data_IF_703194320750
#
_entry.id   IF_703194320750
#
_cell.length_a   1.000
_cell.length_b   1.000
_cell.length_c   1.000
_cell.angle_alpha   90.00
_cell.angle_beta   90.00
_cell.angle_gamma   90.00
#
_symmetry.space_group_name_H-M   'P 1'
#
loop_
_entity.id
_entity.type
_entity.pdbx_description
1 polymer ?
#
# COMPACT_ATOMS: atom_id res chain seq x y z
N UNK A 1 -22.05 -2.69 -15.32
CA UNK A 1 -20.87 -3.72 -15.91
C UNK A 1 -19.95 -3.88 -14.89
N UNK A 2 -19.92 -5.27 -15.06
CA UNK A 2 -19.56 -5.47 -13.69
C UNK A 2 -18.03 -5.76 -13.96
N UNK A 3 -17.48 -5.81 -13.24
CA UNK A 3 -15.73 -5.92 -12.86
C UNK A 3 -15.27 -6.78 -12.40
N UNK A 4 -14.66 -8.30 -12.52
CA UNK A 4 -14.09 -9.26 -11.85
C UNK A 4 -12.99 -8.65 -10.77
N UNK A 5 -13.12 -8.57 -9.60
CA UNK A 5 -12.51 -8.14 -8.41
C UNK A 5 -12.20 -9.61 -7.81
N UNK A 6 -10.73 -9.29 -7.76
CA UNK A 6 -10.10 -9.67 -6.65
C UNK A 6 -9.47 -9.41 -5.55
N UNK A 7 -9.42 -9.51 -4.46
CA UNK A 7 -8.95 -9.42 -3.07
C UNK A 7 -7.88 -9.93 -2.44
N UNK A 8 -6.45 -9.45 -2.44
CA UNK A 8 -5.48 -10.24 -2.24
C UNK A 8 -4.97 -9.59 -0.70
N UNK A 9 -4.50 -10.31 0.20
CA UNK A 9 -4.04 -9.66 1.29
C UNK A 9 -2.32 -10.27 1.29
N UNK A 10 -1.33 -9.09 1.82
CA UNK A 10 0.12 -9.48 1.86
C UNK A 10 0.28 -10.63 2.94
N UNK A 11 1.14 -11.45 2.29
CA UNK A 11 1.51 -12.71 2.78
C UNK A 11 2.31 -12.20 4.45
N UNK A 12 2.26 -13.21 5.01
CA UNK A 12 3.20 -12.76 6.52
C UNK A 12 4.17 -12.46 6.36
N UNK A 13 5.19 -12.13 7.59
CA UNK A 13 6.53 -11.96 7.36
C UNK A 13 7.33 -12.52 7.46
N UNK A 14 6.94 -14.08 7.52
CA UNK A 14 7.32 -15.48 7.63
C UNK A 14 7.70 -16.09 6.31
N UNK A 15 7.12 -15.61 5.16
CA UNK A 15 7.54 -16.12 3.96
C UNK A 15 8.48 -15.12 3.39
N UNK A 16 9.20 -16.77 2.03
CA UNK A 16 10.57 -16.39 1.31
C UNK A 16 10.49 -14.89 0.33
N UNK A 17 11.68 -14.55 0.20
CA UNK A 17 11.93 -13.54 -0.76
C UNK A 17 11.00 -14.15 -2.04
N UNK A 18 11.51 -14.93 -2.70
CA UNK A 18 11.09 -15.72 -3.73
C UNK A 18 9.42 -15.94 -3.78
N UNK A 19 8.88 -16.58 -2.25
CA UNK A 19 7.46 -16.31 -2.64
C UNK A 19 6.79 -15.25 -2.68
N UNK A 20 7.09 -14.42 -2.04
CA UNK A 20 6.73 -12.88 -1.75
C UNK A 20 6.99 -12.81 -3.46
N UNK A 21 7.89 -12.67 -4.23
CA UNK A 21 7.81 -12.09 -4.90
C UNK A 21 7.14 -12.87 -6.64
N UNK A 22 7.15 -14.32 -6.29
CA UNK A 22 6.60 -14.55 -6.99
C UNK A 22 4.66 -14.90 -6.83
N UNK A 23 4.49 -14.29 -5.41
CA UNK A 23 2.90 -13.75 -5.18
C UNK A 23 2.83 -12.40 -5.91
N UNK A 24 3.79 -11.71 -5.72
CA UNK A 24 3.27 -10.21 -6.61
C UNK A 24 3.52 -10.46 -8.08
N UNK A 25 4.18 -11.67 -8.55
CA UNK A 25 4.33 -11.26 -9.60
C UNK A 25 2.99 -11.88 -10.44
N UNK A 26 2.59 -13.10 -9.74
CA UNK A 26 1.22 -13.78 -10.30
C UNK A 26 -0.21 -12.76 -10.52
N UNK A 27 -0.34 -11.88 -8.79
CA UNK A 27 -1.36 -11.56 -8.64
C UNK A 27 -1.37 -9.52 -9.93
N UNK A 28 -0.17 -9.35 -10.34
CA UNK A 28 0.01 -8.08 -10.91
C UNK A 28 -0.07 -8.65 -12.21
N UNK A 29 -0.28 -9.98 -12.99
CA UNK A 29 -0.63 -10.47 -14.30
C UNK A 29 -1.93 -10.90 -14.61
N UNK A 30 -2.96 -10.80 -13.82
CA UNK A 30 -3.97 -11.28 -13.67
C UNK A 30 -4.78 -10.17 -14.83
N UNK A 31 -6.02 -10.88 -15.16
CA UNK A 31 -6.43 -9.90 -16.29
C UNK A 31 -7.86 -9.64 -15.58
N UNK A 32 -7.72 -9.26 -14.40
CA UNK A 32 -8.96 -8.53 -13.54
C UNK A 32 -8.39 -7.26 -12.49
N UNK A 33 -9.49 -6.94 -11.85
CA UNK A 33 -9.06 -5.72 -11.13
C UNK A 33 -8.52 -6.61 -9.90
N UNK A 34 -7.01 -6.34 -9.49
CA UNK A 34 -6.51 -6.75 -8.36
C UNK A 34 -6.62 -5.45 -7.42
N UNK A 35 -7.49 -5.72 -6.23
CA UNK A 35 -6.94 -5.17 -4.72
C UNK A 35 -5.29 -5.90 -3.96
N UNK A 36 -5.01 -5.22 -3.56
CA UNK A 36 -3.93 -5.53 -2.59
C UNK A 36 -3.96 -4.63 -1.14
N UNK A 37 -4.55 -5.29 -0.63
CA UNK A 37 -4.60 -4.99 0.92
C UNK A 37 -3.23 -5.80 1.88
N UNK A 38 -2.04 -4.13 1.86
CA UNK A 38 -0.75 -4.25 2.32
C UNK A 38 -0.05 -4.69 1.12
N UNK A 39 0.33 -4.05 -0.28
CA UNK A 39 1.44 -4.12 -0.92
C UNK A 39 2.81 -4.76 -0.73
N UNK A 40 3.43 -5.47 -0.58
CA UNK A 40 4.75 -6.07 0.21
C UNK A 40 5.55 -5.35 -0.01
N UNK A 41 5.99 -5.02 -1.30
CA UNK A 41 6.91 -3.92 -1.53
C UNK A 41 7.05 -2.61 -0.71
N UNK A 42 5.79 -1.92 -0.45
CA UNK A 42 5.32 -0.81 0.49
C UNK A 42 5.68 -1.15 1.92
N UNK A 43 4.96 -2.57 2.19
CA UNK A 43 4.64 -2.50 3.66
C UNK A 43 5.97 -2.69 4.17
N UNK A 44 7.10 -3.60 3.27
CA UNK A 44 8.20 -3.59 3.89
C UNK A 44 9.30 -2.59 3.87
N UNK A 45 9.48 -1.66 3.03
CA UNK A 45 9.62 -0.34 3.22
C UNK A 45 9.89 0.41 4.15
N UNK A 46 8.51 0.45 4.86
CA UNK A 46 7.96 0.96 5.67
C UNK A 46 7.80 0.33 7.22
N UNK A 47 7.00 -0.81 7.34
CA UNK A 47 7.00 -1.64 8.28
C UNK A 47 8.59 -2.14 9.19
N UNK A 48 9.15 -2.87 7.65
CA UNK A 48 10.64 -3.44 7.46
C UNK A 48 11.47 -2.20 7.92
N UNK A 49 11.33 -1.14 7.45
CA UNK A 49 12.55 -0.13 8.57
C UNK A 49 11.88 0.11 9.43
N UNK A 50 11.29 0.64 9.76
CA UNK A 50 10.56 1.13 11.39
C UNK A 50 10.73 0.24 12.29
N UNK A 51 10.10 -0.88 11.99
CA UNK A 51 9.98 -2.17 12.78
C UNK A 51 10.69 -3.16 13.33
N UNK A 52 11.36 -3.26 11.92
CA UNK A 52 12.86 -4.65 11.87
C UNK A 52 14.15 -3.83 11.58
N UNK A 53 14.39 -2.28 11.19
CA UNK A 53 15.22 -1.96 11.28
C UNK A 53 16.16 -2.32 9.67
N UNK A 54 15.09 -3.07 9.19
CA UNK A 54 15.87 -3.42 7.73
C UNK A 54 14.50 -4.07 6.41
N UNK A 55 14.78 -3.64 5.47
CA UNK A 55 14.33 -3.63 4.20
C UNK A 55 14.50 -4.37 3.64
N UNK A 56 13.64 -5.56 3.41
CA UNK A 56 14.47 -6.85 2.95
C UNK A 56 14.81 -6.65 1.62
N UNK A 57 14.13 -6.03 0.84
CA UNK A 57 13.85 -5.87 -1.04
C UNK A 57 15.15 -4.89 -1.59
N UNK A 58 15.68 -4.44 -0.28
CA UNK A 58 16.72 -2.97 -0.85
C UNK A 58 17.79 -4.19 -1.66
N UNK A 59 18.10 -5.14 -1.60
CA UNK A 59 19.12 -5.54 -2.69
C UNK A 59 18.10 -5.92 -4.04
N UNK A 60 16.82 -5.61 -4.15
CA UNK A 60 16.55 -6.15 -5.24
C UNK A 60 15.16 -4.96 -5.94
N UNK A 61 15.67 -3.80 -5.77
CA UNK A 61 15.33 -2.66 -6.08
C UNK A 61 14.79 -2.31 -7.44
N UNK A 62 15.54 -2.91 -8.61
CA UNK A 62 15.31 -2.85 -9.63
C UNK A 62 13.85 -3.55 -9.95
N UNK A 63 13.90 -4.55 -9.71
CA UNK A 63 13.19 -5.66 -9.91
C UNK A 63 11.51 -5.33 -9.01
N UNK A 64 11.49 -4.69 -7.92
CA UNK A 64 10.42 -4.81 -7.62
C UNK A 64 10.05 -2.87 -7.79
N UNK A 65 10.99 -1.93 -8.33
CA UNK A 65 10.19 -1.26 -9.03
C UNK A 65 9.59 -1.22 -10.18
N UNK A 66 10.34 -2.20 -10.74
CA UNK A 66 9.44 -3.01 -11.95
C UNK A 66 7.95 -3.40 -11.51
N UNK A 67 7.92 -3.86 -10.66
CA UNK A 67 5.95 -4.35 -10.23
C UNK A 67 5.52 -2.98 -9.75
N UNK A 68 5.75 -2.05 -9.20
CA UNK A 68 5.49 -0.76 -8.78
C UNK A 68 4.75 -0.27 -9.98
N UNK A 69 5.62 -0.22 -10.81
CA UNK A 69 5.31 0.44 -12.01
C UNK A 69 3.72 -0.05 -12.48
N UNK A 70 3.69 -1.15 -12.46
CA UNK A 70 2.44 -1.78 -12.57
C UNK A 70 1.13 -1.75 -12.25
N UNK A 71 1.21 -0.72 -10.98
CA UNK A 71 0.00 -0.53 -9.81
C UNK A 71 -0.29 0.78 -10.31
N UNK A 72 -1.43 0.79 -10.64
CA UNK A 72 -2.74 1.88 -11.25
C UNK A 72 -2.84 2.63 -10.40
N UNK A 73 -3.13 2.56 -9.43
CA UNK A 73 -3.24 3.33 -8.15
C UNK A 73 -2.89 3.11 -6.79
N UNK A 74 -1.87 3.80 -5.74
CA UNK A 74 -1.86 3.67 -4.82
C UNK A 74 -2.69 4.62 -3.73
N UNK A 75 -3.52 3.64 -2.97
CA UNK A 75 -4.39 4.64 -1.41
C UNK A 75 -3.64 4.53 -0.57
N UNK A 76 -3.22 5.24 0.59
CA UNK A 76 -2.47 5.21 1.72
C UNK A 76 -4.00 5.59 2.33
N UNK A 77 -4.07 4.78 3.39
CA UNK A 77 -5.17 4.86 4.07
C UNK A 77 -4.66 5.48 5.66
N UNK A 78 -4.37 7.04 5.86
CA UNK A 78 -3.89 7.77 6.55
C UNK A 78 -5.03 8.42 8.12
N UNK A 79 -4.97 7.87 8.29
CA UNK A 79 -6.06 8.28 9.74
C UNK A 79 -5.16 9.51 10.62
N UNK A 80 -6.28 10.17 10.99
CA UNK A 80 -6.05 11.53 12.05
C UNK A 80 -4.82 11.01 13.04
N UNK A 81 -3.83 12.01 13.22
CA UNK A 81 -2.80 11.60 14.41
C UNK A 81 -3.53 11.64 15.33
N UNK A 82 -4.34 12.60 15.94
CA UNK A 82 -5.49 12.56 17.24
C UNK A 82 -6.03 11.04 17.38
N UNK A 83 -6.69 10.19 16.19
CA UNK A 83 -7.33 9.30 16.55
C UNK A 83 -6.71 7.99 17.08
N UNK A 84 -5.10 7.88 16.69
CA UNK A 84 -4.42 7.10 16.97
C UNK A 84 -4.15 7.15 18.69
N UNK A 85 -4.57 7.83 19.39
CA UNK A 85 -3.71 7.76 20.73
C UNK A 85 -5.10 7.28 21.88
N UNK A 86 -6.40 6.64 20.78
CA UNK A 86 -7.83 6.34 21.07
C UNK A 86 -7.60 4.88 21.14
N UNK A 87 -6.57 4.43 19.83
CA UNK A 87 -6.63 2.87 19.54
C UNK A 87 -5.81 2.46 20.77
N UNK A 88 -5.27 2.43 22.10
CA UNK A 88 -4.78 1.84 22.68
C UNK A 88 -5.28 0.25 22.93
N UNK A 89 -6.54 -0.09 22.96
CA UNK A 89 -7.27 -1.09 23.46
C UNK A 89 -7.46 -2.23 21.52
N UNK A 90 -7.12 -1.79 20.45
CA UNK A 90 -7.26 -2.38 19.38
C UNK A 90 -6.17 -3.36 19.30
N UNK A 91 -5.91 -4.47 19.03
CA UNK A 91 -4.65 -5.68 18.24
C UNK A 91 -4.30 -4.68 16.95
N UNK A 92 -3.01 -4.84 17.13
CA UNK A 92 -2.41 -4.53 16.54
C UNK A 92 -0.81 -5.11 16.05
N UNK A 93 -0.11 -5.08 15.05
CA UNK A 93 0.82 -5.92 14.87
C UNK A 93 2.10 -5.78 15.85
N UNK A 94 2.87 -6.09 16.50
CA UNK A 94 4.28 -6.14 17.23
C UNK A 94 5.06 -4.72 17.17
N UNK A 95 5.41 -3.88 17.64
CA UNK A 95 5.78 -2.90 17.42
C UNK A 95 5.20 -1.43 17.00
N UNK A 96 3.83 -2.18 16.38
CA UNK A 96 3.09 -0.40 15.59
C UNK A 96 2.56 0.71 16.92
N UNK A 97 2.09 -0.04 18.26
CA UNK A 97 1.66 1.22 18.66
C UNK A 97 2.82 2.19 19.26
N UNK A 98 4.08 1.41 19.87
CA UNK A 98 5.30 2.10 20.00
C UNK A 98 5.67 3.04 19.02
N UNK A 99 5.48 2.77 17.62
CA UNK A 99 6.42 3.45 16.72
C UNK A 99 5.00 4.05 15.53
N UNK A 100 4.04 4.69 16.17
CA UNK A 100 2.73 5.47 15.11
C UNK A 100 3.45 6.36 14.62
N UNK A 101 4.12 6.85 15.20
CA UNK A 101 4.15 8.32 14.23
C UNK A 101 5.77 7.96 13.22
N UNK A 102 6.50 7.28 13.52
CA UNK A 102 7.70 6.60 12.72
C UNK A 102 7.31 6.37 11.48
N UNK A 103 6.15 5.47 11.72
CA UNK A 103 5.30 4.54 10.81
C UNK A 103 4.55 5.63 9.91
N UNK A 104 3.80 6.33 10.36
CA UNK A 104 3.52 7.34 9.78
C UNK A 104 4.17 8.55 8.83
N UNK A 105 5.01 8.92 9.21
CA UNK A 105 6.17 9.75 8.89
C UNK A 105 6.75 9.17 7.20
N UNK A 106 7.00 7.56 7.71
CA UNK A 106 7.44 6.87 6.87
C UNK A 106 6.85 6.62 5.33
N UNK A 107 4.88 6.35 5.95
CA UNK A 107 4.28 6.51 4.98
C UNK A 107 3.89 7.34 4.00
N UNK A 108 3.83 8.52 4.66
CA UNK A 108 3.73 10.33 4.31
C UNK A 108 4.86 10.02 3.05
N UNK A 109 5.81 10.09 3.88
CA UNK A 109 7.44 10.34 2.69
C UNK A 109 7.26 9.43 2.03
N UNK A 110 6.64 8.17 1.58
CA UNK A 110 7.24 7.25 0.39
C UNK A 110 5.98 7.89 -0.58
N UNK A 111 4.68 7.92 0.64
CA UNK A 111 3.64 8.56 -0.70
C UNK A 111 4.08 9.89 -1.48
N UNK A 112 5.13 10.66 -0.78
CA UNK A 112 5.39 11.81 -1.59
C UNK A 112 6.42 11.73 -2.64
N UNK A 113 6.97 10.58 -2.42
CA UNK A 113 8.12 10.03 -3.36
C UNK A 113 7.65 9.80 -4.45
N UNK A 114 6.75 8.22 -4.27
CA UNK A 114 6.18 7.90 -5.08
C UNK A 114 4.92 9.28 -6.25
N UNK A 115 4.72 10.00 -5.59
CA UNK A 115 4.05 11.09 -6.00
C UNK A 115 5.02 11.54 -7.21
N UNK A 116 6.18 11.73 -6.37
CA UNK A 116 7.19 12.69 -7.28
C UNK A 116 7.81 11.87 -8.60
N UNK A 117 7.39 10.47 -8.79
CA UNK A 117 8.25 9.57 -9.54
C UNK A 117 7.20 9.35 -11.06
N UNK A 118 5.52 10.32 -10.12
CA UNK A 118 4.07 10.25 -11.48
C UNK A 118 3.21 9.17 -11.09
N UNK A 119 3.52 8.68 -9.93
CA UNK A 119 2.47 7.94 -9.70
C UNK A 119 1.52 8.06 -8.95
N UNK A 120 0.11 7.48 -9.23
CA UNK A 120 -1.17 8.00 -9.00
C UNK A 120 -1.37 7.51 -7.70
N UNK A 121 -1.53 8.30 -7.09
CA UNK A 121 -1.71 8.60 -5.46
C UNK A 121 -2.87 9.16 -4.69
N UNK A 122 -3.42 8.36 -4.27
CA UNK A 122 -4.76 9.04 -3.08
C UNK A 122 -4.24 8.41 -1.55
N UNK A 123 -3.82 9.75 -0.82
CA UNK A 123 -4.20 9.95 0.92
C UNK A 123 -5.64 9.34 1.15
N UNK A 124 -6.29 8.77 1.67
CA UNK A 124 -7.69 8.54 2.51
C UNK A 124 -7.31 8.54 3.86
N UNK A 125 -8.66 9.72 4.20
CA UNK A 125 -8.66 9.72 5.71
C UNK A 125 -10.40 9.11 5.82
N UNK A 126 -10.75 8.27 6.28
CA UNK A 126 -12.05 7.63 6.50
C UNK A 126 -13.13 8.37 7.40
N UNK A 127 -12.78 9.59 7.82
CA UNK A 127 -12.66 10.71 8.51
C UNK A 127 -13.83 11.80 7.69
N UNK A 128 -12.94 11.64 6.66
CA UNK A 128 -13.24 13.13 5.17
C UNK A 128 -14.19 12.63 4.24
N UNK A 129 -15.07 13.18 4.30
CA UNK A 129 -15.94 13.11 3.14
C UNK A 129 -15.70 13.43 1.66
N UNK A 130 -14.41 14.45 1.86
CA UNK A 130 -13.84 14.83 0.57
C UNK A 130 -13.00 13.78 0.23
N UNK A 131 -11.95 13.71 1.49
CA UNK A 131 -11.02 12.34 0.74
C UNK A 131 -11.23 11.07 0.51
N UNK A 132 -12.87 10.69 1.27
CA UNK A 132 -13.83 9.56 0.19
C UNK A 132 -14.46 10.05 -1.13
N UNK A 133 -14.65 11.11 -1.25
CA UNK A 133 -15.08 11.46 -2.59
C UNK A 133 -13.90 11.63 -3.92
N UNK A 134 -12.68 11.96 -3.17
CA UNK A 134 -11.44 11.61 -4.04
C UNK A 134 -10.57 10.16 -4.57
N UNK A 135 -11.07 9.74 -3.41
CA UNK A 135 -10.96 7.89 -3.97
C UNK A 135 -11.44 7.69 -4.55
N UNK A 136 -12.75 7.80 -4.62
CA UNK A 136 -13.84 7.16 -5.23
C UNK A 136 -13.81 7.73 -6.66
N UNK A 137 -13.34 8.63 -6.93
CA UNK A 137 -13.50 10.05 -8.37
C UNK A 137 -11.55 9.23 -8.99
N UNK A 138 -10.60 8.36 -8.05
CA UNK A 138 -9.49 8.37 -8.56
C UNK A 138 -10.09 6.70 -9.06
N UNK A 139 -10.65 6.21 -8.40
CA UNK A 139 -10.44 4.81 -8.71
C UNK A 139 -11.32 4.33 -9.99
N UNK A 140 -12.74 5.27 -10.29
CA UNK A 140 -13.50 5.37 -11.15
C UNK A 140 -12.52 6.12 -12.93
N UNK A 141 -12.20 6.81 -12.41
CA UNK A 141 -10.79 7.40 -13.52
C UNK A 141 -10.16 5.98 -14.10
N UNK A 142 -9.35 5.65 -13.18
CA UNK A 142 -8.76 4.13 -13.57
C UNK A 142 -9.62 2.87 -14.01
N UNK A 143 -10.74 3.13 -14.27
CA UNK A 143 -11.15 1.76 -14.20
C UNK A 143 -11.59 2.41 -15.74
N UNK A 144 -12.00 3.74 -15.99
CA UNK A 144 -12.32 4.30 -17.22
C UNK A 144 -11.59 3.97 -18.19
N UNK A 145 -10.25 4.74 -17.78
CA UNK A 145 -9.14 4.40 -19.12
C UNK A 145 -8.51 2.74 -19.74
N UNK A 146 -8.76 1.85 -18.86
CA UNK A 146 -8.78 0.75 -18.93
C UNK A 146 -9.69 -0.09 -19.96
N UNK A 147 -11.04 1.41 -20.57
CA UNK A 147 -12.14 0.52 -21.52
C UNK A 147 -11.70 1.36 -22.94
N UNK A 148 -10.43 2.71 -23.21
CA UNK A 148 -10.01 3.09 -24.59
C UNK A 148 -9.28 2.14 -24.96
#
# INVERSE_FOLDING_TARGET
>A
MYYDIEYQHSPGKDITLDDMHDFMRFNLTKECVTVFDRFPVIEERVCGKVLRGKDRFEGYVGEFDAMLSKVDLFIFCMPNIFDIVDWGDREQMDGVKDNVVDLINEYTKLAFELKAQGKNIVCYNYESSISKREMINAISNILKEEKE
#
